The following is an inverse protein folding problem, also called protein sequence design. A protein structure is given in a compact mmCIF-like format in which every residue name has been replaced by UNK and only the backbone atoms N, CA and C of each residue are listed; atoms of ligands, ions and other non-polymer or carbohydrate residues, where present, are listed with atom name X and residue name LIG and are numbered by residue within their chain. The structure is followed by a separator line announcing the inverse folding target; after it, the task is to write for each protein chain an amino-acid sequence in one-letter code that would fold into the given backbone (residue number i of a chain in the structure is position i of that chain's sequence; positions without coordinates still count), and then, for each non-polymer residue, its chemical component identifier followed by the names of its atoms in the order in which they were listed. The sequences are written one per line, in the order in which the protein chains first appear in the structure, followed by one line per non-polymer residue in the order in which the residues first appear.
data_IF_294417020210
#
_entry.id   IF_294417020210
#
_cell.length_a   1.000
_cell.length_b   1.000
_cell.length_c   1.000
_cell.angle_alpha   90.00
_cell.angle_beta   90.00
_cell.angle_gamma   90.00
#
_symmetry.space_group_name_H-M   'P 1'
#
loop_
_entity.id
_entity.type
_entity.pdbx_description
1 polymer ?
#
# COMPACT_ATOMS: atom_id res chain seq x y z
N UNK A 1 1.07 -48.47 -0.28
CA UNK A 1 1.64 -47.18 0.56
C UNK A 1 0.41 -45.93 -0.21
N UNK A 2 -0.68 -46.12 0.50
CA UNK A 2 -1.94 -44.95 -0.11
C UNK A 2 -1.40 -43.57 -0.05
N UNK A 3 -1.08 -42.57 -1.29
CA UNK A 3 -1.11 -41.56 -1.67
C UNK A 3 -2.30 -40.94 -1.69
N UNK A 4 -3.23 -40.78 -0.09
CA UNK A 4 -4.03 -39.66 -0.06
C UNK A 4 -3.50 -38.17 -0.70
N UNK A 5 -4.39 -38.14 -1.82
CA UNK A 5 -4.38 -36.63 -2.18
C UNK A 5 -4.53 -35.36 -1.75
N UNK A 6 -2.96 -34.95 -1.60
CA UNK A 6 -2.48 -34.41 -0.94
C UNK A 6 -2.65 -32.65 -1.65
N UNK A 7 -3.82 -32.37 -2.86
CA UNK A 7 -4.22 -31.50 -3.68
C UNK A 7 -5.08 -31.00 -2.73
N UNK A 8 -6.06 -31.11 -1.78
CA UNK A 8 -7.12 -29.99 -0.74
C UNK A 8 -6.14 -28.87 -0.11
N UNK A 9 -5.15 -29.68 0.81
CA UNK A 9 -3.86 -29.31 1.32
C UNK A 9 -2.85 -28.24 0.60
N UNK A 10 -2.58 -28.50 -0.89
CA UNK A 10 -2.30 -27.71 -2.01
C UNK A 10 -3.21 -26.75 -2.24
N UNK A 11 -4.00 -26.58 -2.51
CA UNK A 11 -5.27 -25.18 -3.02
C UNK A 11 -5.31 -24.72 -1.62
N UNK A 12 -5.31 -25.00 -0.65
CA UNK A 12 -5.46 -24.39 0.51
C UNK A 12 -4.63 -23.51 1.04
N UNK A 13 -3.26 -23.91 0.79
CA UNK A 13 -2.00 -23.03 1.18
C UNK A 13 -1.81 -22.08 -0.22
N UNK A 14 -2.31 -22.63 -1.29
CA UNK A 14 -1.75 -21.33 -2.56
C UNK A 14 -3.07 -20.31 -2.19
N UNK A 15 -4.54 -20.83 -2.22
CA UNK A 15 -5.48 -20.00 -1.37
C UNK A 15 -4.75 -18.82 0.02
N UNK A 16 -4.54 -19.40 0.75
CA UNK A 16 -3.79 -18.50 1.80
C UNK A 16 -2.51 -17.81 1.34
N UNK A 17 -1.81 -18.13 0.66
CA UNK A 17 -0.71 -16.97 -0.16
C UNK A 17 -1.50 -16.10 -0.67
N UNK A 18 -2.57 -16.09 -1.60
CA UNK A 18 -3.21 -15.11 -2.42
C UNK A 18 -3.86 -13.99 -1.02
N UNK A 19 -4.17 -13.81 -0.30
CA UNK A 19 -4.85 -13.59 0.71
C UNK A 19 -3.68 -13.08 1.45
N UNK A 20 -2.77 -12.97 1.23
CA UNK A 20 -1.21 -12.68 2.29
C UNK A 20 -0.60 -11.48 1.44
N UNK A 21 -0.85 -11.22 -0.02
CA UNK A 21 -0.20 -10.10 -0.40
C UNK A 21 -1.22 -9.03 -0.33
N UNK A 22 -1.70 -8.48 0.35
CA UNK A 22 -2.65 -7.36 0.60
C UNK A 22 -1.83 -6.00 0.92
N UNK A 23 -0.71 -6.16 1.90
CA UNK A 23 0.02 -5.21 2.87
C UNK A 23 1.55 -4.86 2.58
N UNK A 24 1.74 -5.29 0.86
CA UNK A 24 2.97 -4.10 0.47
C UNK A 24 3.00 -2.75 0.49
N UNK A 25 2.33 -1.95 1.32
CA UNK A 25 2.39 -0.39 0.76
C UNK A 25 3.83 -0.02 0.31
N UNK A 26 3.69 -0.13 -0.95
CA UNK A 26 5.07 0.49 -0.94
C UNK A 26 5.06 2.63 -0.81
N UNK A 27 6.02 2.81 -0.96
CA UNK A 27 6.17 4.90 -0.54
C UNK A 27 5.48 5.14 -1.46
N UNK A 28 4.87 5.95 -0.90
CA UNK A 28 3.97 6.98 -1.66
C UNK A 28 4.62 8.26 -1.68
N UNK A 29 4.39 9.04 -2.62
CA UNK A 29 5.01 9.87 -3.41
C UNK A 29 3.93 11.46 -3.32
N UNK A 30 4.05 11.96 -2.20
CA UNK A 30 3.01 13.17 -2.04
C UNK A 30 3.00 14.41 -2.91
N UNK A 31 2.85 15.16 -3.85
CA UNK A 31 2.44 15.75 -4.71
C UNK A 31 2.45 17.14 -3.89
N UNK A 32 2.95 17.72 -3.40
CA UNK A 32 2.95 19.13 -2.74
C UNK A 32 2.05 20.19 -3.18
N UNK A 33 0.58 20.42 -2.58
CA UNK A 33 0.20 21.47 -3.13
C UNK A 33 -1.06 21.14 -3.64
N UNK A 34 -0.81 19.24 -4.15
CA UNK A 34 -1.91 18.91 -5.60
C UNK A 34 -1.58 19.60 -6.59
N UNK A 35 -2.87 20.01 -7.52
CA UNK A 35 -2.79 20.49 -8.73
C UNK A 35 -2.31 22.24 -8.84
N UNK A 36 -2.14 22.93 -7.12
CA UNK A 36 -1.27 24.29 -7.37
C UNK A 36 0.23 23.78 -7.46
N UNK A 37 0.51 23.35 -7.17
CA UNK A 37 2.17 22.83 -6.89
C UNK A 37 2.63 23.92 -5.67
N UNK A 38 3.69 23.93 -5.70
CA UNK A 38 4.92 24.39 -4.67
C UNK A 38 4.53 26.14 -4.89
N UNK A 39 3.45 26.93 -4.36
CA UNK A 39 3.27 28.26 -4.87
C UNK A 39 3.22 29.17 -3.34
N UNK A 40 3.24 30.23 -2.84
CA UNK A 40 2.72 31.32 -2.17
C UNK A 40 1.66 31.39 -1.40
N UNK A 41 0.83 31.29 -3.05
CA UNK A 41 -0.35 31.29 -2.72
C UNK A 41 -1.36 30.12 -1.83
N UNK A 42 -0.74 28.92 -1.45
CA UNK A 42 -1.14 27.34 -1.34
C UNK A 42 -0.73 27.67 0.29
N UNK A 43 -2.20 27.05 1.41
CA UNK A 43 -1.92 26.81 2.21
C UNK A 43 -1.28 25.54 2.38
N UNK A 44 -0.11 25.30 2.86
CA UNK A 44 0.73 24.40 2.83
C UNK A 44 0.38 23.67 4.62
N UNK A 45 0.29 24.30 5.37
CA UNK A 45 -0.75 23.39 6.31
C UNK A 45 -1.68 22.73 6.22
N UNK A 46 -2.96 23.12 5.77
CA UNK A 46 -4.06 22.68 4.89
C UNK A 46 -4.20 21.38 4.29
N UNK A 47 -2.82 21.90 3.71
CA UNK A 47 -2.70 20.64 2.16
C UNK A 47 -1.88 19.13 3.24
N UNK A 48 -1.08 19.68 4.22
CA UNK A 48 -0.32 18.71 5.21
C UNK A 48 -1.21 18.02 6.15
N UNK A 49 -1.97 18.60 6.75
CA UNK A 49 -3.44 18.33 7.53
C UNK A 49 -4.41 17.36 7.07
N UNK A 50 -4.14 17.12 5.59
CA UNK A 50 -5.11 16.51 4.63
C UNK A 50 -4.39 15.34 4.22
N UNK A 51 -2.96 15.04 4.75
CA UNK A 51 -2.18 14.04 4.14
C UNK A 51 -1.93 12.79 5.26
N UNK A 52 -1.95 11.75 5.35
CA UNK A 52 -1.03 10.83 6.32
C UNK A 52 0.41 10.24 5.56
N UNK A 53 1.26 10.50 6.18
CA UNK A 53 2.37 10.29 6.42
C UNK A 53 3.22 9.15 6.92
N UNK A 54 3.47 7.98 5.95
CA UNK A 54 4.27 6.76 6.43
C UNK A 54 5.78 6.64 6.25
N UNK A 55 6.51 6.27 7.37
CA UNK A 55 7.86 6.69 7.20
C UNK A 55 8.34 5.67 5.93
N UNK A 56 9.16 6.37 5.05
CA UNK A 56 9.66 6.05 4.01
C UNK A 56 8.47 6.69 2.37
N UNK A 57 7.72 7.35 2.81
CA UNK A 57 7.30 8.41 1.37
C UNK A 57 8.27 9.67 1.34
N UNK A 58 7.53 10.01 -0.19
CA UNK A 58 8.29 10.98 -0.61
C UNK A 58 7.37 12.68 -0.73
N UNK A 59 8.28 13.56 -0.84
CA UNK A 59 7.56 14.81 -1.18
C UNK A 59 8.36 15.45 -2.58
#
# INVERSE_FOLDING_TARGET
MDLRPIWPFFLLSVAALILQSADFAGATDHIVGANHGWNSGVNFTQWAANQTFYVGDFI
#
